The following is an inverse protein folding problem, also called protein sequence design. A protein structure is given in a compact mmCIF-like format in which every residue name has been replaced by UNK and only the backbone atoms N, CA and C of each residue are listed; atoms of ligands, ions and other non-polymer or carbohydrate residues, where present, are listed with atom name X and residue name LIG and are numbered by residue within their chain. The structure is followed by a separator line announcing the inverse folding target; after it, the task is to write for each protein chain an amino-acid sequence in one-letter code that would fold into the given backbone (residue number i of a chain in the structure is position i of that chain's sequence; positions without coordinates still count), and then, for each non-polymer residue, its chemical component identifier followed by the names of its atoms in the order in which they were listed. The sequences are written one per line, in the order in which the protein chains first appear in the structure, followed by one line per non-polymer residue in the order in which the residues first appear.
data_IF_802165089571
#
_entry.id   IF_802165089571
#
_cell.length_a   1.000
_cell.length_b   1.000
_cell.length_c   1.000
_cell.angle_alpha   90.00
_cell.angle_beta   90.00
_cell.angle_gamma   90.00
#
_symmetry.space_group_name_H-M   'P 1'
#
loop_
_entity.id
_entity.type
_entity.pdbx_description
1 polymer ?
#
# COMPACT_ATOMS: atom_id res chain seq x y z
N UNK A 1 -4.01 67.36 -57.41
CA UNK A 1 -4.48 67.90 -55.62
C UNK A 1 -3.98 66.86 -55.11
N UNK A 2 -2.74 66.36 -54.87
CA UNK A 2 -2.34 65.59 -53.81
C UNK A 2 -1.14 65.64 -52.89
N UNK A 3 -1.22 67.03 -52.56
CA UNK A 3 0.14 67.69 -51.70
C UNK A 3 -0.50 67.66 -49.93
N UNK A 4 -1.85 67.58 -49.78
CA UNK A 4 -2.56 68.23 -48.49
C UNK A 4 -2.76 67.28 -47.39
N UNK A 5 -2.34 66.13 -48.11
CA UNK A 5 -2.80 64.54 -47.57
C UNK A 5 -1.20 63.90 -46.34
N UNK A 6 -0.65 64.09 -47.28
CA UNK A 6 0.91 63.71 -46.59
C UNK A 6 1.51 64.48 -45.70
N UNK A 7 1.54 65.61 -45.81
CA UNK A 7 1.74 66.27 -44.55
C UNK A 7 0.96 66.66 -43.24
N UNK A 8 -0.06 65.90 -43.61
CA UNK A 8 -1.07 65.52 -42.73
C UNK A 8 -0.78 64.16 -41.58
N UNK A 9 -0.12 63.31 -42.85
CA UNK A 9 0.43 62.05 -42.16
C UNK A 9 1.82 62.02 -41.23
N UNK A 10 2.43 62.86 -42.03
CA UNK A 10 3.79 62.86 -41.59
C UNK A 10 3.32 63.99 -39.95
N UNK A 11 2.46 64.98 -40.08
CA UNK A 11 2.67 65.71 -38.80
C UNK A 11 2.04 64.87 -37.55
N UNK A 12 0.56 63.69 -38.44
CA UNK A 12 0.16 62.48 -37.05
C UNK A 12 1.93 61.87 -36.31
N UNK A 13 2.57 61.43 -37.40
CA UNK A 13 3.17 60.20 -36.87
C UNK A 13 4.68 61.20 -35.88
N UNK A 14 4.78 62.44 -36.57
CA UNK A 14 5.53 63.15 -35.12
C UNK A 14 5.28 63.47 -33.77
N UNK A 15 4.02 63.70 -34.25
CA UNK A 15 3.22 63.70 -32.51
C UNK A 15 3.06 62.59 -32.07
N UNK A 16 2.84 61.52 -32.38
CA UNK A 16 2.80 59.98 -31.87
C UNK A 16 4.59 59.65 -31.55
N UNK A 17 5.29 59.99 -32.07
CA UNK A 17 6.73 59.93 -31.55
C UNK A 17 7.00 60.28 -30.64
N UNK A 18 6.46 62.24 -30.36
CA UNK A 18 7.30 63.02 -29.36
C UNK A 18 6.18 62.78 -28.50
N UNK A 19 4.57 62.27 -28.22
CA UNK A 19 4.09 61.51 -27.31
C UNK A 19 4.42 60.08 -25.97
N UNK A 20 5.19 59.12 -27.50
CA UNK A 20 5.65 58.25 -27.06
C UNK A 20 7.04 58.31 -25.99
N UNK A 21 8.04 59.80 -26.24
CA UNK A 21 9.31 59.99 -26.18
C UNK A 21 8.99 60.89 -24.72
N UNK A 22 7.57 61.78 -24.53
CA UNK A 22 7.34 62.12 -23.19
C UNK A 22 6.89 61.20 -22.24
N UNK A 23 5.71 60.48 -22.55
CA UNK A 23 5.45 59.17 -21.99
C UNK A 23 6.66 58.37 -21.44
N UNK A 24 7.65 57.71 -21.84
CA UNK A 24 8.72 57.37 -21.60
C UNK A 24 9.96 58.02 -20.69
N UNK A 25 10.26 59.47 -21.19
CA UNK A 25 11.06 60.48 -19.94
C UNK A 25 9.78 60.38 -18.39
N UNK A 26 8.15 60.96 -18.49
CA UNK A 26 7.83 60.68 -17.92
C UNK A 26 7.97 59.47 -17.03
N UNK A 27 8.11 57.92 -17.60
CA UNK A 27 8.11 57.10 -16.71
C UNK A 27 9.84 56.73 -15.86
N UNK A 28 10.44 57.72 -16.38
CA UNK A 28 12.13 57.59 -15.73
C UNK A 28 12.05 58.79 -14.89
N UNK A 29 11.22 60.08 -14.79
CA UNK A 29 11.53 60.74 -14.26
C UNK A 29 9.92 59.81 -13.06
N UNK A 30 9.61 59.22 -12.90
CA UNK A 30 8.38 58.71 -12.01
C UNK A 30 9.96 57.52 -11.16
N UNK A 31 10.53 56.68 -12.19
CA UNK A 31 11.58 56.19 -11.67
C UNK A 31 12.66 56.25 -11.00
N UNK A 32 12.94 57.85 -11.41
CA UNK A 32 14.03 59.05 -10.76
C UNK A 32 13.64 59.45 -9.06
N UNK A 33 12.27 59.61 -9.30
CA UNK A 33 11.37 60.31 -7.87
C UNK A 33 11.42 58.83 -7.08
N UNK A 34 11.11 57.54 -7.54
CA UNK A 34 11.18 56.45 -6.77
C UNK A 34 12.30 56.22 -5.86
N UNK A 35 13.62 56.75 -6.76
CA UNK A 35 15.07 56.55 -6.01
C UNK A 35 15.34 57.33 -5.40
N UNK A 36 14.97 58.47 -5.70
CA UNK A 36 15.05 59.80 -4.93
C UNK A 36 14.57 59.75 -3.32
N UNK A 37 13.08 58.75 -3.42
CA UNK A 37 12.50 59.49 -2.93
C UNK A 37 13.45 57.82 -1.63
N UNK A 38 13.79 56.74 -1.91
CA UNK A 38 14.65 55.94 -1.59
C UNK A 38 16.00 56.07 -0.40
N UNK A 39 16.64 56.93 -1.28
CA UNK A 39 17.58 58.18 -0.92
C UNK A 39 16.88 58.85 0.65
N UNK A 40 15.98 59.22 -0.01
CA UNK A 40 15.83 60.27 1.56
C UNK A 40 15.38 59.96 2.93
N UNK A 41 14.58 58.23 1.88
CA UNK A 41 13.53 57.38 3.22
C UNK A 41 15.59 57.16 4.12
N UNK A 42 16.46 56.68 3.63
CA UNK A 42 17.57 56.21 4.00
C UNK A 42 18.10 57.47 5.07
N UNK A 43 18.01 58.30 4.84
CA UNK A 43 18.79 60.00 5.32
C UNK A 43 18.05 59.92 6.92
N UNK A 44 16.74 59.64 7.18
CA UNK A 44 15.78 60.35 8.03
C UNK A 44 15.34 58.78 8.85
N UNK A 45 15.50 58.14 9.50
CA UNK A 45 15.79 56.91 10.05
C UNK A 45 14.53 55.89 10.17
N UNK A 46 14.12 56.12 9.10
CA UNK A 46 12.27 55.36 8.52
C UNK A 46 12.73 54.00 8.28
N UNK A 47 12.11 53.11 9.04
CA UNK A 47 12.49 51.91 8.98
C UNK A 47 11.98 51.25 7.47
N UNK A 48 12.04 50.14 6.88
CA UNK A 48 11.76 49.46 5.66
C UNK A 48 11.13 48.50 5.53
N UNK A 49 9.56 48.30 4.94
CA UNK A 49 9.06 47.23 5.03
C UNK A 49 9.77 46.35 4.17
N UNK A 50 9.79 44.72 5.44
CA UNK A 50 10.58 43.19 4.24
C UNK A 50 9.81 43.05 3.75
N UNK A 51 8.04 42.69 3.49
CA UNK A 51 7.12 42.71 2.15
C UNK A 51 7.28 43.49 1.16
N UNK A 52 7.12 44.43 1.23
CA UNK A 52 6.84 45.76 -0.16
C UNK A 52 7.78 46.40 -0.60
N UNK A 53 8.97 46.50 0.60
CA UNK A 53 10.13 47.25 0.09
C UNK A 53 10.06 48.48 0.16
N UNK A 54 8.89 49.35 0.72
CA UNK A 54 8.20 50.46 0.99
C UNK A 54 8.85 51.20 2.41
N UNK A 55 9.44 52.55 2.93
CA UNK A 55 9.08 53.34 3.80
C UNK A 55 8.44 52.77 4.61
N UNK A 56 7.95 53.02 5.80
CA UNK A 56 7.13 52.42 7.00
C UNK A 56 7.29 53.93 7.78
N UNK A 57 5.85 54.53 6.86
CA UNK A 57 6.19 56.21 7.57
C UNK A 57 5.70 55.97 8.99
N UNK A 58 4.64 57.19 9.51
CA UNK A 58 4.13 57.35 10.76
C UNK A 58 3.09 56.47 11.46
N UNK A 59 2.61 55.04 10.68
CA UNK A 59 1.76 54.33 10.95
C UNK A 59 2.13 53.10 11.59
N UNK A 60 0.90 52.82 11.95
CA UNK A 60 1.07 51.73 12.83
C UNK A 60 2.34 50.56 12.07
N UNK A 61 3.04 49.74 12.87
CA UNK A 61 4.23 48.89 12.25
C UNK A 61 4.16 47.33 13.00
N UNK A 62 4.26 46.41 12.12
CA UNK A 62 4.48 44.99 12.72
C UNK A 62 6.32 44.89 12.99
N UNK A 63 7.10 44.51 14.12
CA UNK A 63 8.57 44.65 13.97
C UNK A 63 8.62 42.69 14.43
N UNK A 64 9.25 42.19 13.78
CA UNK A 64 9.11 40.62 13.70
C UNK A 64 10.16 39.96 12.85
N UNK A 65 10.70 39.03 12.93
CA UNK A 65 12.10 38.63 11.90
C UNK A 65 13.12 39.31 11.91
N UNK A 66 13.45 40.00 13.04
CA UNK A 66 14.51 41.10 12.94
C UNK A 66 14.41 42.09 12.09
N UNK A 67 12.99 42.61 11.57
CA UNK A 67 12.45 43.02 10.19
C UNK A 67 11.10 44.02 10.66
N UNK A 68 10.63 44.93 9.53
CA UNK A 68 9.66 45.57 10.45
C UNK A 68 8.77 45.21 8.75
N UNK A 69 7.43 45.05 9.14
CA UNK A 69 6.54 45.20 8.14
C UNK A 69 5.16 46.20 8.41
N UNK A 70 4.56 46.47 7.05
CA UNK A 70 3.32 46.94 7.32
C UNK A 70 2.17 45.82 7.62
N UNK A 71 1.35 45.99 8.93
CA UNK A 71 -0.07 44.96 8.98
C UNK A 71 -0.39 44.12 7.68
N UNK A 72 -0.34 44.77 6.19
CA UNK A 72 -0.89 44.41 5.06
C UNK A 72 -0.32 43.79 4.72
N UNK A 73 1.64 43.97 4.51
CA UNK A 73 2.41 43.11 4.07
C UNK A 73 2.67 41.74 4.84
N UNK A 74 2.98 41.82 6.11
CA UNK A 74 2.88 40.37 6.68
C UNK A 74 1.53 39.46 6.64
N UNK A 75 1.94 38.75 5.59
CA UNK A 75 0.42 37.73 5.24
C UNK A 75 1.22 36.23 5.36
N UNK A 76 0.28 35.53 5.66
CA UNK A 76 0.30 34.33 5.97
C UNK A 76 0.87 33.38 4.32
N UNK A 77 1.57 32.49 4.12
CA UNK A 77 2.36 31.97 2.97
C UNK A 77 0.97 31.05 2.68
N UNK A 78 0.27 30.13 3.43
CA UNK A 78 -0.82 29.55 2.55
C UNK A 78 -2.11 30.41 1.88
N UNK A 79 -2.84 31.25 2.82
CA UNK A 79 -3.78 31.76 2.05
C UNK A 79 -3.78 33.04 1.58
N UNK A 80 -2.77 34.03 1.93
CA UNK A 80 -2.60 35.06 1.70
C UNK A 80 -2.94 36.28 2.38
N UNK A 81 -3.76 35.96 3.23
CA UNK A 81 -4.62 36.92 3.71
C UNK A 81 -3.71 37.32 5.37
N UNK A 82 -3.36 38.72 5.37
CA UNK A 82 -2.80 39.22 6.78
C UNK A 82 -2.89 38.75 7.94
N UNK A 83 -1.59 38.46 8.14
CA UNK A 83 -1.37 37.68 9.64
C UNK A 83 -1.95 38.46 11.63
N UNK A 84 -3.04 38.74 11.30
CA UNK A 84 -3.03 39.90 12.42
C UNK A 84 -3.18 39.37 13.83
N UNK A 85 -3.11 38.03 14.27
CA UNK A 85 -2.80 37.60 15.38
C UNK A 85 -1.86 37.90 16.35
N UNK A 86 -1.47 37.69 17.11
CA UNK A 86 -0.61 38.09 18.23
C UNK A 86 0.39 36.88 18.13
N UNK A 87 -0.26 35.54 18.02
CA UNK A 87 0.79 34.73 17.69
C UNK A 87 0.36 33.58 16.86
N UNK A 88 1.40 33.75 15.66
CA UNK A 88 1.82 32.81 14.44
C UNK A 88 2.45 32.06 14.56
N UNK A 89 2.21 31.28 13.37
CA UNK A 89 3.64 30.19 13.35
C UNK A 89 4.51 30.41 12.02
N UNK A 90 5.64 29.78 12.43
CA UNK A 90 6.66 29.85 11.39
C UNK A 90 7.50 28.39 11.05
N UNK A 91 7.32 28.68 9.35
CA UNK A 91 7.68 27.59 8.66
C UNK A 91 8.32 28.17 7.48
N UNK A 92 10.22 27.46 7.41
CA UNK A 92 11.16 27.66 6.44
C UNK A 92 11.19 29.61 6.32
N UNK A 93 10.83 30.05 7.52
CA UNK A 93 11.29 31.51 7.21
C UNK A 93 10.24 32.21 6.68
N UNK A 94 8.91 31.85 6.44
CA UNK A 94 7.60 32.01 6.08
C UNK A 94 6.47 32.32 7.37
N UNK A 95 5.88 32.94 7.04
CA UNK A 95 4.67 33.53 8.49
C UNK A 95 3.30 32.59 8.03
N UNK A 96 2.93 31.73 9.01
CA UNK A 96 1.55 31.16 8.59
C UNK A 96 0.52 31.38 9.52
N UNK A 97 -0.48 31.62 9.47
CA UNK A 97 -1.72 31.45 10.66
C UNK A 97 -1.57 30.24 10.92
N UNK A 98 -1.41 30.38 12.80
CA UNK A 98 -1.69 29.02 13.64
C UNK A 98 -2.59 27.59 13.01
N UNK A 99 -3.77 28.31 12.55
CA UNK A 99 -4.90 27.56 11.60
C UNK A 99 -4.24 27.04 10.50
N UNK A 100 -3.79 27.52 9.20
CA UNK A 100 -3.23 27.52 8.24
C UNK A 100 -1.94 26.55 8.53
N UNK A 101 -1.18 26.40 9.41
CA UNK A 101 -0.27 26.03 9.50
C UNK A 101 -0.52 24.61 10.33
N UNK A 102 -1.44 24.42 11.04
CA UNK A 102 -1.64 23.36 11.30
C UNK A 102 -2.78 22.29 10.51
N UNK A 103 -3.51 23.09 9.72
CA UNK A 103 -4.04 22.24 8.79
C UNK A 103 -2.78 21.87 7.38
N UNK A 104 -1.56 22.55 7.11
CA UNK A 104 -1.02 21.99 6.25
C UNK A 104 0.30 21.25 6.73
N UNK A 105 0.70 20.64 8.04
CA UNK A 105 1.55 20.04 8.46
C UNK A 105 1.29 19.82 9.91
N UNK A 106 0.33 19.67 10.49
CA UNK A 106 -0.22 18.75 11.56
C UNK A 106 -0.59 17.37 10.95
N UNK A 107 -0.07 16.28 11.16
CA UNK A 107 -0.86 14.84 10.88
C UNK A 107 -2.10 15.04 10.99
N UNK A 108 -2.94 14.15 10.13
CA UNK A 108 -4.17 13.52 10.41
C UNK A 108 -4.10 11.97 10.71
N UNK A 109 -4.97 11.74 11.66
CA UNK A 109 -4.93 10.16 11.93
C UNK A 109 -5.91 9.43 10.61
N UNK A 110 -5.29 8.38 9.98
CA UNK A 110 -6.11 7.78 8.63
C UNK A 110 -7.35 7.35 9.29
N UNK A 111 -7.36 6.86 10.39
CA UNK A 111 -8.60 6.28 11.04
C UNK A 111 -9.79 7.00 11.58
N UNK A 112 -9.24 8.04 12.51
CA UNK A 112 -10.74 8.81 12.85
C UNK A 112 -10.46 10.04 12.49
N UNK A 113 -9.56 10.55 10.99
CA UNK A 113 -9.74 11.53 10.24
C UNK A 113 -9.32 13.25 11.21
N UNK A 114 -9.66 13.01 12.35
CA UNK A 114 -8.93 14.28 13.42
C UNK A 114 -7.14 14.38 13.34
N UNK A 115 -6.66 15.71 13.65
CA UNK A 115 -5.41 16.13 13.95
C UNK A 115 -4.93 15.05 15.15
N UNK A 116 -3.75 14.54 15.16
CA UNK A 116 -3.27 13.76 16.09
C UNK A 116 -2.94 14.18 17.54
N UNK A 117 -3.29 14.25 18.68
CA UNK A 117 -3.12 15.31 19.53
C UNK A 117 -1.47 15.03 20.24
N UNK A 118 -1.24 16.28 20.86
CA UNK A 118 -0.24 16.85 21.17
C UNK A 118 -0.01 15.79 22.38
N UNK A 119 1.27 15.70 22.60
CA UNK A 119 0.99 14.92 24.19
C UNK A 119 1.31 16.15 25.63
N UNK A 120 1.80 16.04 26.60
CA UNK A 120 1.76 16.47 27.73
C UNK A 120 3.09 17.56 27.42
N UNK A 121 3.92 17.02 26.66
CA UNK A 121 5.66 17.71 26.35
C UNK A 121 4.87 18.82 25.09
N UNK A 122 4.41 18.45 24.11
CA UNK A 122 3.70 19.49 23.51
C UNK A 122 4.31 18.70 21.58
N UNK A 123 4.55 17.87 22.06
CA UNK A 123 5.11 17.03 21.02
C UNK A 123 4.10 15.90 20.09
N UNK A 124 4.00 15.62 18.87
CA UNK A 124 3.23 14.91 18.29
C UNK A 124 3.23 13.59 18.26
N UNK A 125 2.70 12.52 18.91
CA UNK A 125 3.24 11.26 19.20
C UNK A 125 1.99 10.32 18.14
N UNK A 126 2.44 10.04 16.84
CA UNK A 126 1.26 8.76 16.49
C UNK A 126 2.17 7.40 16.55
N UNK A 127 1.41 6.25 16.13
CA UNK A 127 2.01 5.47 15.49
C UNK A 127 1.31 4.90 13.97
N UNK A 128 2.12 4.43 13.51
CA UNK A 128 2.43 3.60 11.96
C UNK A 128 2.07 2.53 11.45
N UNK A 129 1.56 1.79 10.83
CA UNK A 129 1.61 0.56 10.52
C UNK A 129 3.06 -0.01 9.81
N UNK A 130 4.14 -0.56 9.97
CA UNK A 130 5.41 -0.49 9.61
C UNK A 130 5.13 -0.70 8.15
N UNK A 131 4.73 -1.33 7.71
CA UNK A 131 4.96 -1.92 5.81
C UNK A 131 4.26 -0.39 5.11
N UNK A 132 2.21 -0.58 5.48
CA UNK A 132 1.67 0.54 5.27
C UNK A 132 1.94 1.78 5.00
N UNK A 133 2.63 1.92 6.14
CA UNK A 133 2.51 3.60 6.70
C UNK A 133 1.39 4.78 6.74
N UNK A 134 0.36 3.44 7.32
CA UNK A 134 -0.95 4.20 7.81
C UNK A 134 -0.83 4.85 9.21
N UNK A 135 -0.97 6.25 9.18
CA UNK A 135 -0.68 6.75 10.50
C UNK A 135 -1.67 6.75 11.35
N UNK A 136 -1.88 6.78 12.39
CA UNK A 136 -2.86 6.91 13.55
C UNK A 136 -2.56 6.81 14.85
N UNK A 137 -3.63 7.54 15.87
CA UNK A 137 -3.59 8.30 17.21
C UNK A 137 -3.03 6.79 17.74
N UNK A 138 -2.13 6.68 18.91
CA UNK A 138 -2.00 5.59 19.55
C UNK A 138 -2.90 5.17 20.89
N UNK A 139 -4.07 5.70 20.66
CA UNK A 139 -5.30 5.67 21.73
C UNK A 139 -6.53 4.72 20.53
N UNK A 140 -5.40 3.78 19.55
CA UNK A 140 -6.56 3.15 18.47
C UNK A 140 -5.66 1.85 18.64
N UNK A 141 -4.69 1.66 19.54
CA UNK A 141 -4.14 0.11 19.60
C UNK A 141 -4.71 -0.38 20.53
N UNK A 142 -5.78 0.24 21.29
CA UNK A 142 -6.27 -0.07 22.98
C UNK A 142 -7.78 -0.20 22.67
N UNK A 143 -8.54 0.41 21.63
CA UNK A 143 -10.03 1.36 21.82
C UNK A 143 -10.61 0.19 20.87
N UNK A 144 -9.93 -1.17 20.44
CA UNK A 144 -10.73 -2.18 19.66
C UNK A 144 -11.02 -1.58 18.20
N UNK A 145 -10.51 -0.98 17.73
CA UNK A 145 -10.61 -0.27 16.11
C UNK A 145 -10.19 -1.76 15.71
N UNK A 146 -10.91 -2.03 14.32
CA UNK A 146 -10.84 -3.40 13.79
C UNK A 146 -9.63 -3.69 13.04
N UNK A 147 -8.55 -4.83 12.64
CA UNK A 147 -8.01 -4.76 11.70
C UNK A 147 -8.16 -5.52 10.84
N UNK A 148 -7.95 -5.48 9.36
CA UNK A 148 -8.04 -5.96 8.09
C UNK A 148 -7.39 -7.41 8.66
N UNK A 149 -8.14 -8.72 8.46
CA UNK A 149 -7.31 -9.76 8.60
C UNK A 149 -6.33 -10.15 7.48
N UNK A 150 -6.28 -9.68 6.01
CA UNK A 150 -4.81 -9.83 5.18
C UNK A 150 -4.15 -8.95 4.97
N UNK A 151 -4.32 -7.51 5.42
CA UNK A 151 -3.24 -6.24 4.97
C UNK A 151 -3.09 -5.76 6.05
N UNK A 152 -4.19 -6.09 7.21
CA UNK A 152 -3.78 -5.43 9.08
C UNK A 152 -3.66 -4.20 9.21
N UNK A 153 -4.00 -3.67 7.90
CA UNK A 153 -4.10 -1.76 8.12
C UNK A 153 -5.79 -1.50 8.58
N UNK A 154 -5.80 -0.65 9.96
CA UNK A 154 -6.67 -0.46 10.79
C UNK A 154 -8.21 0.16 10.06
N UNK A 155 -9.65 -0.14 10.27
CA UNK A 155 -10.67 0.29 9.83
C UNK A 155 -10.71 1.84 10.03
N UNK A 156 -10.77 2.59 8.98
CA UNK A 156 -11.13 3.82 9.18
C UNK A 156 -12.72 4.45 9.81
N UNK A 157 -13.01 4.69 10.23
CA UNK A 157 -14.17 5.30 11.07
C UNK A 157 -14.97 5.56 9.80
N UNK A 158 -14.80 6.28 8.67
CA UNK A 158 -15.79 6.83 7.66
C UNK A 158 -15.58 5.42 6.31
N UNK A 159 -15.19 4.35 6.56
CA UNK A 159 -15.51 3.12 5.66
C UNK A 159 -15.14 2.07 6.90
N UNK A 160 -16.64 1.48 6.58
CA UNK A 160 -16.60 0.24 7.37
C UNK A 160 -16.16 -0.65 6.88
N UNK A 161 -15.22 -1.55 7.18
CA UNK A 161 -14.82 -2.77 6.60
C UNK A 161 -16.17 -4.39 6.30
N UNK A 162 -15.63 -5.40 5.89
CA UNK A 162 -16.58 -6.45 5.37
C UNK A 162 -16.27 -7.55 7.26
N UNK A 163 -17.52 -7.67 7.58
CA UNK A 163 -17.52 -8.85 8.47
C UNK A 163 -17.83 -10.36 8.18
N UNK A 164 -16.86 -10.90 8.05
CA UNK A 164 -17.03 -12.20 7.79
C UNK A 164 -17.44 -13.32 9.04
N UNK A 165 -18.15 -14.23 8.72
CA UNK A 165 -19.27 -15.13 9.37
C UNK A 165 -18.01 -15.23 11.11
N UNK A 166 -16.75 -15.77 10.45
CA UNK A 166 -15.75 -15.99 12.13
C UNK A 166 -15.54 -14.84 12.60
N UNK A 167 -15.83 -13.73 12.16
CA UNK A 167 -15.71 -12.59 13.63
C UNK A 167 -14.94 -11.68 12.02
N UNK A 168 -13.71 -12.28 11.46
CA UNK A 168 -13.04 -11.62 10.97
C UNK A 168 -13.00 -10.23 10.26
N UNK A 169 -12.72 -9.28 10.02
CA UNK A 169 -12.55 -7.78 9.21
C UNK A 169 -11.48 -8.21 7.78
N UNK A 170 -12.40 -7.45 6.74
CA UNK A 170 -11.82 -7.83 5.49
C UNK A 170 -11.97 -6.20 4.93
N UNK A 171 -11.19 -5.57 4.55
CA UNK A 171 -10.99 -4.13 3.83
C UNK A 171 -11.79 -4.24 2.78
N UNK A 172 -12.59 -3.29 1.93
CA UNK A 172 -13.08 -3.39 0.68
C UNK A 172 -11.52 -3.53 -0.51
N UNK A 173 -10.21 -3.13 -0.43
CA UNK A 173 -9.48 -3.60 -1.20
C UNK A 173 -9.14 -4.96 -1.01
N UNK A 174 -8.81 -5.55 0.14
CA UNK A 174 -8.95 -7.16 -0.32
C UNK A 174 -10.29 -7.78 -0.26
N UNK A 175 -11.11 -7.29 -0.16
CA UNK A 175 -12.58 -8.11 -1.09
C UNK A 175 -12.59 -8.25 -2.14
N UNK A 176 -11.96 -7.29 -2.90
CA UNK A 176 -12.06 -7.16 -4.48
C UNK A 176 -11.52 -7.94 -4.96
N UNK A 177 -10.51 -8.64 -4.37
CA UNK A 177 -9.63 -10.19 -4.93
C UNK A 177 -9.78 -11.15 -3.82
N UNK A 178 -11.04 -11.45 -2.86
CA UNK A 178 -11.00 -12.44 -2.24
C UNK A 178 -11.87 -13.49 -3.24
N UNK A 179 -11.25 -14.70 -2.58
CA UNK A 179 -11.68 -15.90 -3.20
C UNK A 179 -12.63 -16.12 -1.81
N UNK A 180 -14.03 -16.35 -2.15
CA UNK A 180 -14.93 -17.06 -1.24
C UNK A 180 -15.35 -18.58 -1.43
N UNK A 181 -15.79 -18.81 -2.53
CA UNK A 181 -16.06 -20.51 -2.28
C UNK A 181 -14.79 -21.40 -3.11
N UNK A 182 -15.11 -22.92 -3.10
CA UNK A 182 -14.10 -23.59 -3.61
C UNK A 182 -13.98 -23.94 -5.35
N UNK A 183 -15.25 -23.35 -6.02
CA UNK A 183 -14.87 -23.39 -7.84
C UNK A 183 -13.91 -22.06 -7.71
N UNK A 184 -14.24 -20.78 -7.17
CA UNK A 184 -13.12 -20.00 -7.74
C UNK A 184 -11.34 -20.42 -7.09
N UNK A 185 -11.09 -21.10 -5.99
CA UNK A 185 -10.16 -21.37 -5.72
C UNK A 185 -9.52 -22.66 -6.21
N UNK A 186 -10.20 -23.52 -7.03
CA UNK A 186 -9.69 -24.54 -7.75
C UNK A 186 -9.06 -24.00 -9.49
N UNK A 187 -9.97 -22.47 -9.78
CA UNK A 187 -8.64 -21.88 -10.82
C UNK A 187 -7.77 -21.64 -10.34
N UNK A 188 -7.64 -21.23 -9.07
CA UNK A 188 -6.17 -20.65 -8.65
C UNK A 188 -5.01 -21.95 -8.07
N UNK A 189 -5.70 -22.68 -7.94
CA UNK A 189 -4.95 -24.58 -8.07
C UNK A 189 -4.96 -24.50 -9.09
N UNK A 190 -5.36 -24.60 -10.30
CA UNK A 190 -4.62 -24.45 -12.02
C UNK A 190 -3.10 -24.00 -12.08
N UNK A 191 -3.18 -22.51 -11.62
CA UNK A 191 -2.20 -21.43 -11.86
C UNK A 191 -0.86 -22.04 -10.76
N UNK A 192 -1.76 -22.53 -9.65
CA UNK A 192 -0.03 -23.14 -8.83
C UNK A 192 0.29 -24.50 -9.18
N UNK A 193 -0.27 -25.35 -9.75
CA UNK A 193 -0.10 -26.04 -10.65
C UNK A 193 0.90 -25.37 -11.94
N UNK A 194 0.94 -24.84 -12.32
CA UNK A 194 1.58 -24.24 -13.83
C UNK A 194 2.89 -24.12 -13.17
N UNK A 195 2.57 -22.84 -11.85
CA UNK A 195 3.53 -22.63 -11.65
C UNK A 195 4.88 -23.82 -10.66
N UNK A 196 3.96 -24.56 -10.42
CA UNK A 196 5.47 -26.05 -9.87
C UNK A 196 5.62 -26.88 -11.30
N UNK A 197 4.75 -27.12 -12.06
CA UNK A 197 5.44 -27.34 -13.06
C UNK A 197 6.83 -26.04 -14.00
N UNK A 198 6.73 -25.06 -14.32
CA UNK A 198 7.70 -24.21 -14.19
C UNK A 198 9.16 -23.90 -13.02
N UNK A 199 8.83 -24.59 -12.09
CA UNK A 199 9.97 -25.20 -11.08
C UNK A 199 10.89 -26.23 -11.83
N UNK A 200 9.87 -27.07 -12.59
CA UNK A 200 10.32 -28.35 -12.92
C UNK A 200 9.66 -29.04 -11.62
N UNK A 201 8.84 -29.24 -11.04
CA UNK A 201 8.14 -30.03 -10.18
C UNK A 201 6.99 -30.15 -10.26
N UNK A 202 6.65 -31.89 -10.15
CA UNK A 202 5.23 -32.34 -10.60
C UNK A 202 4.83 -33.16 -9.45
N UNK A 203 3.34 -32.62 -9.43
CA UNK A 203 3.02 -33.36 -8.10
C UNK A 203 1.79 -34.02 -9.07
N UNK A 204 2.07 -35.57 -9.23
CA UNK A 204 1.43 -36.53 -10.05
C UNK A 204 -0.06 -36.19 -9.76
N UNK A 205 -0.06 -36.57 -8.14
CA UNK A 205 -1.51 -36.83 -7.48
C UNK A 205 -2.45 -35.43 -7.78
N UNK A 206 -3.63 -35.68 -8.20
CA UNK A 206 -4.95 -34.43 -8.27
C UNK A 206 -5.65 -34.81 -7.16
N UNK A 207 -4.85 -33.43 -6.15
CA UNK A 207 -5.20 -33.57 -4.48
C UNK A 207 -6.79 -32.12 -4.77
N UNK A 208 -7.59 -32.60 -3.99
CA UNK A 208 -8.89 -31.79 -3.57
C UNK A 208 -8.49 -30.64 -2.92
N UNK A 209 -9.08 -29.05 -3.34
CA UNK A 209 -8.21 -28.33 -2.91
C UNK A 209 -9.61 -27.91 -2.14
N UNK A 210 -10.19 -27.57 -0.94
CA UNK A 210 -11.39 -26.80 0.01
C UNK A 210 -11.00 -25.85 0.03
N UNK A 211 -12.32 -24.80 0.41
CA UNK A 211 -12.34 -24.02 1.23
C UNK A 211 -13.24 -24.27 1.93
N UNK A 212 -13.08 -23.50 3.46
CA UNK A 212 -13.10 -24.03 4.54
C UNK A 212 -13.69 -23.20 5.90
N UNK A 213 -14.54 -23.06 6.71
CA UNK A 213 -14.67 -22.02 7.84
C UNK A 213 -13.43 -22.61 8.85
N UNK A 214 -13.11 -21.25 9.59
CA UNK A 214 -12.30 -21.44 10.47
C UNK A 214 -12.70 -22.46 11.64
N UNK A 215 -13.88 -22.52 11.77
CA UNK A 215 -14.29 -24.24 12.68
C UNK A 215 -13.71 -25.39 12.02
N UNK A 216 -14.09 -25.34 10.75
CA UNK A 216 -13.81 -26.55 10.22
C UNK A 216 -12.14 -27.05 10.29
N UNK A 217 -11.54 -25.82 9.85
CA UNK A 217 -9.76 -25.89 9.81
C UNK A 217 -9.52 -26.17 10.97
N UNK A 218 -9.76 -25.73 12.55
CA UNK A 218 -9.60 -26.59 13.49
C UNK A 218 -9.67 -27.54 13.83
N UNK A 219 -11.12 -28.14 13.78
CA UNK A 219 -11.11 -29.84 13.72
C UNK A 219 -10.83 -30.39 12.94
N UNK A 220 -10.09 -29.87 12.28
CA UNK A 220 -9.63 -30.73 11.04
C UNK A 220 -8.03 -30.40 11.46
N UNK A 221 -7.56 -29.90 11.81
CA UNK A 221 -5.90 -30.02 13.04
C UNK A 221 -5.74 -30.62 14.09
N UNK A 222 -6.94 -30.44 14.64
CA UNK A 222 -7.14 -31.60 16.25
C UNK A 222 -6.77 -32.98 15.57
N UNK A 223 -7.69 -33.10 14.18
CA UNK A 223 -7.88 -34.67 13.92
C UNK A 223 -6.48 -34.98 13.49
N UNK A 224 -6.02 -33.87 13.05
CA UNK A 224 -4.43 -34.57 12.26
C UNK A 224 -3.27 -34.66 13.38
N UNK A 225 -2.74 -35.93 13.49
CA UNK A 225 -2.37 -36.85 14.69
C UNK A 225 -0.43 -36.02 14.55
N UNK A 226 -0.30 -35.36 13.78
CA UNK A 226 1.03 -34.50 12.99
C UNK A 226 0.88 -33.05 13.21
N UNK A 227 -0.41 -32.71 12.93
CA UNK A 227 -0.41 -31.45 13.34
C UNK A 227 0.16 -30.06 13.73
N UNK A 228 0.91 -29.15 13.24
CA UNK A 228 1.28 -28.29 13.91
C UNK A 228 0.34 -27.20 14.54
N UNK A 229 0.31 -26.52 15.25
CA UNK A 229 -0.35 -25.69 15.85
C UNK A 229 0.28 -24.41 15.84
N UNK A 230 -0.26 -23.57 14.55
CA UNK A 230 -0.07 -21.88 14.30
C UNK A 230 -0.95 -21.29 15.59
N UNK A 231 -0.67 -20.07 16.35
CA UNK A 231 -2.05 -18.85 16.57
C UNK A 231 -2.87 -18.91 15.48
N UNK A 232 -3.02 -18.63 14.26
CA UNK A 232 -3.89 -18.65 13.14
C UNK A 232 -3.31 -19.83 11.94
N UNK A 233 -3.75 -21.01 12.11
CA UNK A 233 -3.34 -21.63 10.33
C UNK A 233 -4.51 -21.20 9.55
N UNK A 234 -4.24 -21.02 8.49
CA UNK A 234 -5.23 -20.66 7.13
C UNK A 234 -4.79 -21.29 6.65
N UNK A 235 -3.71 -22.55 6.46
CA UNK A 235 -4.25 -23.51 5.13
C UNK A 235 -3.99 -25.00 6.07
N UNK A 236 -4.20 -26.08 5.57
CA UNK A 236 -4.05 -26.91 6.14
C UNK A 236 -3.56 -28.25 4.91
N UNK A 237 -2.69 -29.07 5.11
CA UNK A 237 -2.43 -30.09 4.13
C UNK A 237 -3.00 -31.32 4.98
N UNK A 238 -4.14 -32.39 4.39
CA UNK A 238 -4.56 -33.48 5.02
C UNK A 238 -3.91 -34.90 4.52
N UNK A 239 -3.84 -35.53 5.30
CA UNK A 239 -3.46 -37.07 5.07
C UNK A 239 -4.10 -38.18 5.65
N UNK A 240 -4.85 -38.18 6.73
CA UNK A 240 -5.72 -38.94 7.32
C UNK A 240 -7.32 -38.56 6.80
N UNK A 241 -8.13 -39.95 7.11
CA UNK A 241 -9.62 -39.64 6.74
C UNK A 241 -10.51 -39.21 7.63
N UNK A 242 -11.20 -38.18 6.75
CA UNK A 242 -12.20 -37.23 7.75
C UNK A 242 -13.46 -36.53 6.57
N UNK A 243 -14.56 -36.26 7.57
CA UNK A 243 -15.58 -35.50 6.80
C UNK A 243 -14.92 -33.73 7.17
N UNK A 244 -15.01 -32.94 6.11
CA UNK A 244 -14.60 -31.90 6.32
C UNK A 244 -16.12 -31.11 5.77
N UNK A 245 -16.24 -29.89 6.57
CA UNK A 245 -17.12 -28.62 5.78
C UNK A 245 -16.81 -27.67 4.76
N UNK A 246 -17.60 -28.06 3.97
CA UNK A 246 -16.26 -26.72 2.69
C UNK A 246 -18.04 -25.53 2.03
N UNK A 247 -17.06 -24.39 1.65
CA UNK A 247 -17.82 -23.98 1.09
C UNK A 247 -18.35 -23.87 -0.45
N UNK A 248 -19.62 -24.16 -0.56
CA UNK A 248 -20.02 -24.81 -1.79
C UNK A 248 -20.44 -23.49 -2.88
N UNK A 249 -20.92 -22.39 -2.16
CA UNK A 249 -20.96 -21.05 -2.75
C UNK A 249 -20.57 -19.79 -2.01
N UNK A 250 -20.75 -18.89 -3.15
CA UNK A 250 -19.94 -17.77 -2.26
C UNK A 250 -20.98 -16.97 -2.08
N UNK A 251 -20.84 -16.61 -0.44
CA UNK A 251 -21.97 -15.67 -0.13
C UNK A 251 -22.26 -14.56 -0.47
N UNK A 252 -23.62 -13.78 0.15
CA UNK A 252 -23.92 -12.43 -0.71
C UNK A 252 -23.30 -11.22 0.73
N UNK A 253 -22.97 -10.38 0.16
CA UNK A 253 -23.00 -9.24 1.29
C UNK A 253 -23.98 -8.78 1.33
N UNK A 254 -24.65 -8.51 2.47
CA UNK A 254 -25.84 -7.91 3.12
C UNK A 254 -25.74 -6.58 4.18
N UNK A 255 -26.98 -5.74 4.61
CA UNK A 255 -26.63 -4.42 5.10
C UNK A 255 -25.57 -4.23 6.20
N UNK A 256 -25.05 -3.56 6.33
CA UNK A 256 -24.16 -3.18 7.13
C UNK A 256 -22.73 -4.17 6.62
N UNK A 257 -22.47 -4.14 6.10
CA UNK A 257 -21.10 -5.14 5.46
C UNK A 257 -20.89 -6.14 6.02
N UNK A 258 -21.96 -7.28 6.29
CA UNK A 258 -21.96 -8.69 6.97
C UNK A 258 -22.32 -9.76 6.05
N UNK A 259 -22.12 -10.89 5.74
CA UNK A 259 -21.92 -11.91 5.09
C UNK A 259 -23.20 -12.66 5.39
N UNK A 260 -24.11 -12.95 4.72
CA UNK A 260 -25.24 -13.47 4.65
C UNK A 260 -25.25 -14.73 3.10
N UNK A 261 -26.19 -15.70 3.78
CA UNK A 261 -26.42 -16.75 2.77
C UNK A 261 -25.51 -17.68 2.76
N UNK A 262 -24.40 -18.04 3.62
CA UNK A 262 -23.63 -18.99 3.43
C UNK A 262 -23.46 -20.56 3.51
N UNK A 263 -23.46 -21.00 2.55
CA UNK A 263 -23.56 -22.43 1.77
C UNK A 263 -22.77 -23.27 2.49
N UNK A 264 -22.72 -23.95 3.46
CA UNK A 264 -21.76 -25.23 3.60
C UNK A 264 -22.17 -26.50 3.06
N UNK A 265 -21.34 -27.81 2.47
CA UNK A 265 -21.22 -28.61 1.90
C UNK A 265 -20.45 -29.99 3.04
N UNK A 266 -20.73 -31.33 3.44
CA UNK A 266 -19.95 -32.20 3.84
C UNK A 266 -18.69 -32.80 3.14
N UNK A 267 -17.92 -32.95 2.95
CA UNK A 267 -17.15 -33.65 1.77
C UNK A 267 -16.23 -34.93 2.81
N UNK A 268 -16.51 -35.79 2.07
CA UNK A 268 -15.67 -37.00 2.73
C UNK A 268 -14.80 -37.19 2.02
N UNK A 269 -13.40 -37.68 2.96
CA UNK A 269 -12.26 -37.19 2.44
C UNK A 269 -11.99 -39.05 2.97
N UNK A 270 -11.46 -39.66 1.42
CA UNK A 270 -10.97 -41.00 1.93
C UNK A 270 -9.78 -41.13 1.34
N UNK A 271 -9.33 -42.47 2.63
CA UNK A 271 -7.91 -42.22 2.13
C UNK A 271 -6.80 -43.27 1.09
N UNK A 272 -7.44 -43.05 -0.11
CA UNK A 272 -7.38 -43.48 -1.15
C UNK A 272 -5.88 -42.84 -2.12
N UNK A 273 -5.30 -42.40 -1.35
CA UNK A 273 -3.85 -41.44 -1.82
C UNK A 273 -3.18 -40.89 -0.74
N UNK A 274 -1.86 -40.51 -0.84
CA UNK A 274 -1.29 -40.57 0.42
C UNK A 274 -1.54 -38.92 0.94
N UNK A 275 -2.15 -38.28 0.06
CA UNK A 275 -2.55 -36.95 0.85
C UNK A 275 -4.02 -36.05 0.15
N UNK A 276 -4.75 -36.34 1.07
CA UNK A 276 -6.42 -36.44 0.82
C UNK A 276 -7.23 -35.26 0.44
N UNK A 277 -6.19 -34.33 1.00
CA UNK A 277 -6.84 -33.33 0.81
C UNK A 277 -5.80 -31.72 1.02
N UNK A 278 -6.10 -30.04 0.53
CA UNK A 278 -5.77 -29.37 0.93
C UNK A 278 -6.56 -27.88 1.19
N UNK A 279 -7.00 -28.22 2.69
CA UNK A 279 -7.86 -26.86 3.25
C UNK A 279 -7.48 -25.61 3.14
N UNK A 280 -7.71 -24.87 2.75
CA UNK A 280 -7.55 -23.26 2.95
C UNK A 280 -8.77 -22.44 3.27
N UNK A 281 -8.43 -21.67 4.47
CA UNK A 281 -9.37 -20.48 5.22
C UNK A 281 -9.77 -19.61 4.30
N UNK A 282 -11.29 -19.49 4.01
CA UNK A 282 -11.85 -18.77 2.90
C UNK A 282 -11.95 -17.37 3.30
N UNK A 283 -12.07 -16.51 2.28
CA UNK A 283 -12.27 -14.90 2.23
C UNK A 283 -11.05 -14.26 2.62
N UNK A 284 -10.35 -14.90 1.52
CA UNK A 284 -8.93 -14.16 1.98
C UNK A 284 -8.58 -13.96 0.34
N UNK A 285 -7.57 -12.78 0.26
CA UNK A 285 -7.60 -12.03 -1.20
C UNK A 285 -6.92 -13.68 -1.92
N UNK A 286 -6.90 -13.32 -2.94
CA UNK A 286 -6.35 -14.17 -4.58
C UNK A 286 -4.99 -14.33 -4.13
N UNK A 287 -3.91 -13.36 -4.05
CA UNK A 287 -2.83 -13.48 -3.82
C UNK A 287 -2.00 -14.21 -2.20
N UNK A 288 -2.99 -13.47 -1.29
CA UNK A 288 -2.78 -14.24 -0.29
C UNK A 288 -3.30 -16.01 0.37
N UNK A 289 -4.44 -16.47 -0.73
CA UNK A 289 -4.64 -17.92 -0.62
C UNK A 289 -3.48 -18.59 -1.80
N UNK A 290 -3.04 -18.36 -2.66
CA UNK A 290 -2.45 -18.48 -3.28
C UNK A 290 -0.74 -18.88 -2.80
N UNK A 291 -0.49 -17.92 -1.48
CA UNK A 291 0.76 -18.26 -1.21
C UNK A 291 0.47 -19.01 -0.04
N UNK A 292 -0.31 -19.24 -0.06
CA UNK A 292 -0.66 -20.77 1.37
C UNK A 292 -0.93 -21.66 0.24
N UNK A 293 -1.66 -21.79 -0.44
CA UNK A 293 -1.80 -22.90 -1.38
C UNK A 293 -0.38 -23.73 -1.80
N UNK A 294 0.62 -22.61 -2.40
CA UNK A 294 1.78 -22.88 -2.96
C UNK A 294 2.97 -23.37 -1.52
N UNK A 295 2.49 -23.21 -0.71
CA UNK A 295 3.22 -23.41 0.81
C UNK A 295 2.62 -25.08 0.95
N UNK A 296 1.15 -25.27 1.16
CA UNK A 296 0.43 -26.80 1.43
C UNK A 296 0.92 -27.05 0.09
N UNK A 297 0.77 -26.76 -0.84
CA UNK A 297 1.16 -27.85 -2.13
C UNK A 297 2.85 -27.84 -1.83
N UNK A 298 3.58 -27.35 -1.46
CA UNK A 298 5.14 -28.28 -0.92
C UNK A 298 4.80 -28.70 -0.17
N UNK A 299 4.24 -29.25 0.91
CA UNK A 299 3.97 -30.00 1.84
C UNK A 299 3.71 -31.37 1.21
N UNK A 300 2.06 -31.01 0.22
CA UNK A 300 2.10 -32.16 -0.48
C UNK A 300 3.04 -33.31 -0.99
N UNK A 301 3.98 -32.35 -2.21
CA UNK A 301 4.75 -32.49 -2.81
C UNK A 301 5.93 -33.68 -2.02
N UNK A 302 6.74 -32.75 -0.97
CA UNK A 302 7.15 -33.70 -0.31
C UNK A 302 7.29 -35.15 0.54
N UNK A 303 5.59 -34.77 0.48
CA UNK A 303 4.52 -36.17 1.38
C UNK A 303 4.70 -37.38 -0.14
N UNK A 304 4.41 -37.12 -1.16
CA UNK A 304 4.24 -37.86 -2.23
C UNK A 304 5.51 -38.28 -2.43
N UNK A 305 6.72 -37.65 -2.68
CA UNK A 305 8.08 -37.53 -3.11
C UNK A 305 9.09 -38.74 -2.11
N UNK A 306 8.03 -38.86 -0.89
CA UNK A 306 8.90 -39.71 0.14
C UNK A 306 10.03 -39.11 1.05
N UNK A 307 9.80 -37.67 1.21
CA UNK A 307 10.44 -36.92 2.37
C UNK A 307 9.65 -37.01 3.88
N UNK A 308 10.84 -38.04 4.20
CA UNK A 308 9.76 -38.73 5.68
C UNK A 308 10.61 -38.23 6.70
N UNK A 309 10.34 -37.46 7.95
CA UNK A 309 10.93 -36.97 8.94
C UNK A 309 12.14 -36.00 9.02
N UNK A 310 11.99 -34.79 8.55
CA UNK A 310 12.15 -33.87 7.92
C UNK A 310 11.98 -33.37 9.54
N UNK A 311 13.55 -32.55 9.85
CA UNK A 311 12.86 -31.81 11.08
C UNK A 311 11.58 -30.54 10.49
N UNK A 312 11.04 -29.89 11.39
CA UNK A 312 9.92 -28.85 11.03
C UNK A 312 10.61 -27.65 10.39
N UNK A 313 11.89 -27.42 11.36
CA UNK A 313 12.04 -26.16 10.37
C UNK A 313 12.86 -26.09 8.93
N UNK A 314 13.44 -27.54 8.76
CA UNK A 314 13.46 -27.69 6.78
C UNK A 314 12.13 -28.19 6.13
N UNK A 315 11.01 -28.76 6.84
CA UNK A 315 9.82 -28.82 6.29
C UNK A 315 9.47 -27.13 5.92
N UNK A 316 8.99 -26.39 6.98
CA UNK A 316 8.51 -25.48 6.81
C UNK A 316 8.57 -24.35 6.16
N UNK A 317 10.27 -24.61 6.25
CA UNK A 317 11.49 -23.41 5.77
C UNK A 317 11.37 -23.79 4.29
N UNK A 318 11.52 -24.96 3.52
CA UNK A 318 11.02 -25.00 2.26
C UNK A 318 9.89 -24.57 1.61
N UNK A 319 8.69 -24.85 2.44
CA UNK A 319 7.51 -24.68 2.25
C UNK A 319 7.43 -23.05 2.53
N UNK A 320 7.92 -22.56 2.69
CA UNK A 320 8.08 -21.21 2.98
C UNK A 320 8.63 -20.57 1.78
N UNK A 321 9.68 -20.92 1.24
CA UNK A 321 10.44 -20.71 0.21
C UNK A 321 9.53 -20.70 -1.20
N UNK A 322 8.51 -21.63 -1.11
CA UNK A 322 8.04 -21.61 -2.21
C UNK A 322 6.46 -20.67 -2.53
N UNK A 323 6.29 -20.52 -1.61
CA UNK A 323 5.67 -19.48 -1.35
C UNK A 323 6.11 -18.16 -1.54
N UNK A 324 6.97 -17.78 -1.19
CA UNK A 324 7.99 -16.54 -1.30
C UNK A 324 7.73 -16.52 -2.59
N UNK A 325 8.27 -17.42 -3.58
CA UNK A 325 8.70 -17.72 -5.25
C UNK A 325 7.81 -17.11 -5.77
N UNK A 326 6.55 -17.81 -5.63
CA UNK A 326 5.32 -17.69 -5.70
C UNK A 326 5.34 -16.23 -6.09
N UNK A 327 4.61 -15.69 -4.86
CA UNK A 327 4.93 -13.89 -4.70
C UNK A 327 5.58 -13.27 -5.21
N UNK A 328 6.95 -13.66 -5.76
CA UNK A 328 7.63 -12.95 -6.12
C UNK A 328 7.13 -13.39 -7.74
N UNK A 329 6.80 -14.35 -8.57
CA UNK A 329 6.46 -14.43 -9.83
C UNK A 329 5.25 -13.53 -10.14
N UNK A 330 4.29 -13.40 -9.32
CA UNK A 330 3.28 -12.53 -9.09
C UNK A 330 3.29 -11.00 -9.42
N UNK A 331 4.52 -10.27 -8.64
CA UNK A 331 4.82 -9.35 -8.48
C UNK A 331 6.02 -9.05 -10.16
N UNK A 332 6.19 -9.88 -10.64
CA UNK A 332 7.32 -9.49 -11.46
C UNK A 332 6.02 -9.33 -12.95
N UNK A 333 5.76 -10.56 -13.29
CA UNK A 333 4.20 -10.90 -14.55
C UNK A 333 3.29 -9.75 -15.04
N UNK A 334 2.82 -8.87 -13.61
CA UNK A 334 2.25 -7.63 -14.13
C UNK A 334 3.34 -6.39 -14.14
N UNK A 335 4.95 -6.48 -14.46
CA UNK A 335 5.22 -5.44 -14.65
C UNK A 335 6.03 -5.44 -16.57
N UNK A 336 5.90 -6.61 -16.77
CA UNK A 336 5.91 -6.64 -18.14
C UNK A 336 5.03 -6.09 -19.50
N UNK A 337 3.79 -5.73 -18.58
CA UNK A 337 2.71 -4.90 -19.74
C UNK A 337 2.78 -3.80 -20.45
N UNK A 338 3.83 -3.20 -20.00
CA UNK A 338 4.14 -1.88 -20.83
C UNK A 338 4.94 -1.70 -22.80
N UNK A 339 4.96 -2.64 -22.75
CA UNK A 339 5.34 -2.59 -24.43
C UNK A 339 4.34 -2.77 -25.29
N UNK A 340 4.20 -1.39 -25.79
CA UNK A 340 2.95 -1.35 -27.07
C UNK A 340 3.47 -2.60 -28.25
N UNK A 341 2.24 -3.12 -28.83
CA UNK A 341 2.57 -3.69 -29.53
C UNK A 341 1.37 -3.70 -30.21
N UNK A 342 1.30 -3.22 -31.89
CA UNK A 342 0.21 -2.96 -32.82
C UNK A 342 0.51 -4.57 -33.65
N UNK A 343 -0.82 -4.93 -34.08
CA UNK A 343 -1.35 -5.70 -35.21
C UNK A 343 -1.42 -7.10 -34.58
N UNK A 344 -2.38 -7.94 -34.74
CA UNK A 344 -3.14 -8.78 -35.77
C UNK A 344 -2.72 -10.06 -35.72
N UNK A 345 -3.34 -11.15 -34.82
CA UNK A 345 -3.72 -12.80 -35.41
C UNK A 345 -3.07 -13.41 -35.92
N UNK A 346 -2.76 -14.32 -35.14
CA UNK A 346 -3.25 -16.30 -35.42
C UNK A 346 -2.72 -16.81 -34.65
N UNK A 347 -3.50 -17.96 -34.50
CA UNK A 347 -3.05 -19.51 -33.80
C UNK A 347 -3.14 -20.15 -32.30
N UNK A 348 -3.66 -20.63 -31.82
CA UNK A 348 -3.15 -21.12 -30.39
C UNK A 348 -4.00 -20.34 -29.33
N UNK A 349 -4.84 -21.03 -28.61
CA UNK A 349 -5.51 -20.33 -27.18
C UNK A 349 -4.76 -20.84 -26.19
N UNK A 350 -3.60 -20.14 -25.78
CA UNK A 350 -3.42 -20.59 -24.44
C UNK A 350 -3.34 -19.20 -23.62
N UNK A 351 -3.62 -19.79 -22.50
CA UNK A 351 -3.92 -19.36 -21.10
C UNK A 351 -4.78 -18.07 -20.88
N UNK A 352 -5.99 -18.54 -19.91
CA UNK A 352 -6.77 -17.54 -19.39
C UNK A 352 -5.68 -16.11 -18.96
N UNK A 353 -6.49 -14.75 -19.50
CA UNK A 353 -5.77 -13.61 -19.50
C UNK A 353 -5.86 -13.50 -17.55
N UNK A 354 -4.71 -13.70 -17.25
CA UNK A 354 -4.42 -12.60 -16.17
C UNK A 354 -4.61 -11.92 -16.10
N UNK A 355 -5.63 -10.64 -15.67
CA UNK A 355 -5.72 -9.37 -15.54
C UNK A 355 -4.72 -8.60 -15.05
N UNK A 356 -4.59 -6.89 -15.54
CA UNK A 356 -3.21 -6.80 -15.16
C UNK A 356 -3.97 -6.14 -14.12
N UNK A 357 -2.81 -6.77 -12.93
CA UNK A 357 -2.94 -6.37 -11.27
C UNK A 357 -2.70 -4.72 -10.70
N UNK A 358 -3.95 -4.44 -9.88
CA UNK A 358 -3.58 -3.24 -9.22
C UNK A 358 -2.69 -3.00 -8.48
N UNK A 359 -2.58 -1.53 -8.21
CA UNK A 359 -1.71 -1.17 -7.63
C UNK A 359 -1.38 -1.59 -6.20
N UNK A 360 -2.74 -2.23 -5.52
CA UNK A 360 -2.58 -2.27 -4.17
C UNK A 360 -2.37 -3.82 -4.31
N UNK A 361 -2.98 -4.69 -5.03
CA UNK A 361 -2.40 -6.40 -5.23
C UNK A 361 -0.86 -6.20 -5.41
N UNK A 362 -0.19 -5.59 -6.18
CA UNK A 362 1.43 -5.31 -6.06
C UNK A 362 1.58 -5.23 -4.28
N UNK A 363 1.46 -4.30 -3.88
CA UNK A 363 1.85 -3.51 -2.66
C UNK A 363 1.32 -4.67 -1.19
N UNK A 364 0.16 -5.41 -1.46
CA UNK A 364 -0.25 -6.59 -0.74
C UNK A 364 0.59 -7.90 -1.09
N UNK A 365 0.98 -8.07 -2.56
CA UNK A 365 2.14 -9.05 -2.32
C UNK A 365 3.52 -8.85 -1.84
N UNK A 366 4.01 -7.82 -2.04
CA UNK A 366 5.41 -7.55 -1.26
C UNK A 366 4.79 -7.29 0.30
N UNK A 367 3.75 -6.68 0.53
CA UNK A 367 3.11 -7.00 2.24
C UNK A 367 3.78 -8.09 2.85
N UNK A 368 2.84 -9.20 2.02
CA UNK A 368 2.74 -11.07 2.31
C UNK A 368 3.94 -11.48 2.41
N UNK A 369 5.12 -11.05 1.20
CA UNK A 369 6.42 -11.20 1.14
C UNK A 369 7.17 -10.94 1.99
N UNK A 370 7.36 -9.80 2.44
CA UNK A 370 7.98 -8.73 3.49
C UNK A 370 7.01 -9.68 4.84
N UNK A 371 5.93 -10.67 5.25
CA UNK A 371 6.05 -11.30 6.18
C UNK A 371 6.50 -12.19 6.57
N UNK A 372 6.72 -12.95 5.47
CA UNK A 372 7.66 -14.47 5.23
C UNK A 372 8.66 -13.72 5.53
N UNK A 373 9.45 -13.02 4.90
CA UNK A 373 11.23 -12.91 5.27
C UNK A 373 11.32 -11.80 6.87
N UNK A 374 10.28 -11.16 7.41
CA UNK A 374 11.06 -10.86 8.25
C UNK A 374 10.07 -11.74 9.63
N UNK A 375 9.56 -12.49 9.19
CA UNK A 375 8.69 -13.54 10.56
C UNK A 375 10.19 -14.21 11.59
N UNK A 376 9.94 -13.83 12.78
CA UNK A 376 10.65 -13.95 14.26
C UNK A 376 10.16 -14.96 14.37
N UNK A 377 9.72 -16.28 14.31
CA UNK A 377 9.49 -17.19 14.65
C UNK A 377 10.55 -18.62 14.29
N UNK A 378 10.96 -19.59 15.32
CA UNK A 378 11.87 -20.02 15.15
C UNK A 378 11.81 -21.05 13.71
N UNK A 379 10.13 -21.50 13.97
CA UNK A 379 10.18 -22.75 12.95
C UNK A 379 9.54 -22.53 11.83
N UNK A 380 9.14 -21.15 11.01
CA UNK A 380 8.69 -20.43 9.94
C UNK A 380 9.96 -19.49 9.45
N UNK A 381 10.06 -18.66 10.34
CA UNK A 381 11.28 -17.60 10.07
C UNK A 381 12.71 -17.91 9.75
N UNK A 382 13.28 -18.83 10.71
CA UNK A 382 14.52 -19.14 11.16
C UNK A 382 14.54 -20.39 9.76
N UNK A 383 13.46 -21.46 9.19
CA UNK A 383 13.45 -22.19 8.41
C UNK A 383 13.71 -21.38 6.88
N UNK A 384 12.86 -20.52 7.22
CA UNK A 384 12.95 -19.37 5.47
C UNK A 384 14.33 -19.07 5.23
N UNK A 385 14.74 -18.19 5.98
CA UNK A 385 16.70 -17.98 6.61
C UNK A 385 17.50 -18.79 6.11
N UNK A 386 17.19 -19.79 6.81
CA UNK A 386 18.12 -20.76 6.24
C UNK A 386 17.79 -21.61 4.71
N UNK A 387 16.56 -21.76 4.36
CA UNK A 387 16.18 -22.17 3.42
C UNK A 387 15.92 -21.24 2.18
N UNK A 388 16.20 -20.23 1.89
CA UNK A 388 16.18 -19.56 1.30
C UNK A 388 17.57 -18.99 0.03
N UNK A 389 18.33 -18.73 0.79
CA UNK A 389 19.94 -18.52 0.02
C UNK A 389 20.09 -19.59 -0.16
N UNK A 390 19.60 -21.05 0.14
CA UNK A 390 20.07 -22.39 -0.50
C UNK A 390 19.35 -22.58 -1.64
N UNK A 391 17.98 -22.22 -1.57
CA UNK A 391 17.55 -22.13 -3.26
C UNK A 391 17.86 -20.78 -4.01
N UNK A 392 18.07 -19.78 -3.46
CA UNK A 392 18.64 -18.69 -4.58
C UNK A 392 19.96 -19.24 -5.21
N UNK A 393 20.62 -19.94 -4.12
CA UNK A 393 22.30 -19.97 -4.87
C UNK A 393 22.89 -21.92 -5.77
N UNK A 394 21.20 -22.51 -5.71
CA UNK A 394 21.65 -23.63 -6.22
C UNK A 394 20.48 -24.39 -6.94
N UNK A 395 19.20 -23.22 -6.83
CA UNK A 395 17.92 -23.78 -7.17
C UNK A 395 17.47 -24.56 -6.31
N UNK A 396 16.22 -24.71 -6.86
CA UNK A 396 15.05 -25.46 -5.82
C UNK A 396 15.32 -27.06 -6.06
N UNK A 397 15.37 -27.44 -7.39
CA UNK A 397 15.60 -28.49 -7.61
C UNK A 397 16.82 -29.39 -6.61
N UNK A 398 17.76 -28.83 -6.59
CA UNK A 398 19.14 -29.36 -6.31
C UNK A 398 19.55 -29.25 -4.74
N UNK A 399 18.34 -28.19 -4.18
CA UNK A 399 18.43 -27.92 -2.74
C UNK A 399 17.58 -29.19 -1.76
N UNK A 400 16.16 -29.48 -2.96
CA UNK A 400 15.59 -30.64 -2.69
C UNK A 400 16.27 -32.15 -2.75
N UNK A 401 17.01 -32.04 -3.43
CA UNK A 401 17.66 -33.66 -3.65
C UNK A 401 19.02 -33.61 -3.12
N UNK A 402 19.39 -32.16 -2.17
CA UNK A 402 20.23 -32.48 -1.13
C UNK A 402 19.45 -32.89 0.12
N UNK A 403 18.86 -32.34 0.14
CA UNK A 403 17.61 -32.36 1.85
C UNK A 403 17.40 -34.17 1.59
N UNK A 404 16.96 -34.15 0.30
CA UNK A 404 16.45 -35.70 0.59
C UNK A 404 17.72 -36.58 0.89
N UNK A 405 18.93 -36.67 0.06
CA UNK A 405 20.58 -37.27 0.72
C UNK A 405 20.93 -36.88 2.23
N UNK A 406 20.52 -35.88 2.50
CA UNK A 406 21.15 -35.64 4.12
C UNK A 406 19.66 -36.55 4.69
N UNK A 407 19.08 -36.68 4.77
CA UNK A 407 18.19 -37.48 5.30
C UNK A 407 17.68 -38.95 4.90
N UNK A 408 18.43 -39.42 3.82
CA UNK A 408 18.66 -40.77 4.40
C UNK A 408 20.14 -41.14 4.86
N UNK A 409 20.68 -40.37 5.03
CA UNK A 409 22.11 -40.87 5.60
C UNK A 409 21.59 -40.38 7.22
N UNK A 410 20.47 -39.97 7.55
CA UNK A 410 20.23 -40.78 9.09
C UNK A 410 19.19 -41.64 9.11
#
# INVERSE_FOLDING_TARGET
MPSLLLDRIFMLRTCLLEGVFLLRMCLEIIFQQRSILRMLARASGFKTCAGCHNPIGHGRFLSCMDSVWHPQCFRCFACNEPVSEYKFAMHDDQPYHRSCYKEDFHPKCDVCDNFIPTNRNGLIEYRAHPFWMQKYCPSHEDDGTPRCCSCERMEPRAIKYITLDDGRKLCLECLDSSIMDTPECQHLYMDIQEFFEGLNIEVEQQIPVLLVERQALNEALEAEKNGHHLPETRGLCLYEEQIVRMILKRPQIGPGNRILDMITGTYKLSRWCEVTAILILYGLPRLQTGSILAHEMMHAYLRLNGFQNLSIEVEEGICQVVSHLWLGSEIFAGSSSNVASSSSASSAPTSSKKGAKTKFEKKLAAFIKNQIETDSSKVHGDGFRAGYPAVERYGLRRTLDHIKLVMQRK
#
